data_IF_570885940696
#
_entry.id   IF_570885940696
#
_cell.length_a   1.000
_cell.length_b   1.000
_cell.length_c   1.000
_cell.angle_alpha   90.00
_cell.angle_beta   90.00
_cell.angle_gamma   90.00
#
_symmetry.space_group_name_H-M   'P 1'
#
loop_
_entity.id
_entity.type
_entity.pdbx_description
1 polymer ?
#
# COMPACT_ATOMS: atom_id res chain seq x y z
N UNK A 1 12.48 13.05 -20.72
CA UNK A 1 11.22 12.64 -19.72
C UNK A 1 11.42 12.12 -18.30
N UNK A 2 10.73 13.05 -17.58
CA UNK A 2 10.58 13.10 -16.50
C UNK A 2 10.70 11.92 -15.87
N UNK A 3 11.27 11.39 -14.44
CA UNK A 3 10.89 10.38 -13.93
C UNK A 3 10.50 10.59 -12.68
N UNK A 4 9.05 10.62 -12.98
CA UNK A 4 7.96 10.63 -11.57
C UNK A 4 8.13 9.75 -10.92
N UNK A 5 8.95 10.06 -9.42
CA UNK A 5 8.55 9.04 -8.07
C UNK A 5 6.73 9.28 -7.70
N UNK A 6 6.33 8.47 -7.67
CA UNK A 6 5.05 8.29 -7.53
C UNK A 6 4.85 8.53 -5.79
N UNK A 7 3.90 9.02 -4.75
CA UNK A 7 3.62 9.03 -3.55
C UNK A 7 2.78 7.71 -3.44
N UNK A 8 2.99 7.27 -2.19
CA UNK A 8 1.92 5.89 -1.80
C UNK A 8 0.53 5.89 -2.59
N UNK A 9 0.67 5.09 -3.11
CA UNK A 9 -0.67 4.38 -3.71
C UNK A 9 -1.16 2.79 -3.43
N UNK A 10 -2.87 3.31 -3.17
CA UNK A 10 -2.99 1.35 -3.33
C UNK A 10 -3.15 1.00 -4.48
N UNK A 11 -2.38 -0.61 -4.30
CA UNK A 11 -2.04 -1.20 -5.19
C UNK A 11 -2.65 -2.58 -5.15
N UNK A 12 -3.07 -3.35 -6.06
CA UNK A 12 -3.59 -4.47 -6.69
C UNK A 12 -2.78 -5.44 -7.81
N UNK A 13 -3.02 -6.78 -7.52
CA UNK A 13 -2.01 -7.78 -8.76
C UNK A 13 -3.34 -7.55 -9.48
N UNK A 14 -2.84 -8.03 -10.81
CA UNK A 14 -3.65 -8.05 -12.05
C UNK A 14 -4.47 -9.55 -11.75
N UNK A 15 -3.74 -10.24 -11.15
CA UNK A 15 -4.25 -11.75 -11.01
C UNK A 15 -6.12 -11.76 -9.67
N UNK A 16 -6.39 -10.32 -9.22
CA UNK A 16 -7.21 -10.56 -8.13
C UNK A 16 -7.86 -8.68 -8.67
N UNK A 17 -7.60 -8.69 -9.97
CA UNK A 17 -8.92 -7.56 -10.56
C UNK A 17 -9.72 -8.31 -11.84
N UNK A 18 -10.93 -8.58 -11.65
CA UNK A 18 -12.06 -9.06 -12.54
C UNK A 18 -12.18 -8.31 -14.04
N UNK A 19 -12.62 -8.41 -14.67
CA UNK A 19 -12.50 -8.46 -15.75
C UNK A 19 -13.33 -6.41 -16.16
N UNK A 20 -14.07 -6.64 -15.33
CA UNK A 20 -15.28 -5.30 -15.26
C UNK A 20 -14.39 -4.29 -14.65
N UNK A 21 -12.96 -4.51 -14.68
CA UNK A 21 -11.71 -3.71 -13.95
C UNK A 21 -12.46 -3.45 -12.36
N UNK A 22 -12.68 -3.98 -11.39
CA UNK A 22 -13.24 -3.97 -10.07
C UNK A 22 -12.41 -5.07 -9.21
N UNK A 23 -11.62 -4.89 -8.39
CA UNK A 23 -11.12 -5.56 -7.56
C UNK A 23 -11.84 -6.81 -6.75
N UNK A 24 -11.70 -7.79 -6.77
CA UNK A 24 -11.97 -9.06 -6.33
C UNK A 24 -12.04 -9.10 -4.76
N UNK A 25 -11.07 -9.02 -4.27
CA UNK A 25 -10.44 -9.23 -2.72
C UNK A 25 -9.80 -8.16 -2.39
N UNK A 26 -10.42 -6.72 -1.98
CA UNK A 26 -10.01 -5.43 -1.34
C UNK A 26 -8.91 -5.52 0.29
N UNK A 27 -9.58 -6.76 0.30
CA UNK A 27 -7.94 -6.91 1.84
C UNK A 27 -6.50 -7.42 1.37
N UNK A 28 -6.48 -8.21 -0.24
CA UNK A 28 -5.10 -8.10 -0.21
C UNK A 28 -4.49 -6.70 -1.21
N UNK A 29 -5.38 -5.42 -1.13
CA UNK A 29 -4.81 -4.44 -1.67
C UNK A 29 -3.38 -4.00 -0.29
N UNK A 30 -2.60 -3.28 -1.45
CA UNK A 30 -1.19 -2.69 -0.25
C UNK A 30 -0.84 -1.54 -1.01
N UNK A 31 -0.41 -0.89 -0.16
CA UNK A 31 0.38 0.10 -0.23
C UNK A 31 1.66 0.19 -0.86
N UNK A 32 2.15 0.94 -2.16
CA UNK A 32 3.24 1.12 -2.96
C UNK A 32 3.89 2.08 -3.10
N UNK A 33 4.90 2.46 -3.39
CA UNK A 33 5.25 3.62 -4.64
C UNK A 33 6.00 3.01 -5.86
N UNK A 34 5.86 3.74 -6.55
CA UNK A 34 6.43 3.55 -8.01
C UNK A 34 7.21 4.41 -8.62
N UNK A 35 8.27 3.91 -9.39
CA UNK A 35 9.06 4.46 -10.27
C UNK A 35 9.06 4.25 -11.13
N UNK A 36 9.08 4.95 -12.30
CA UNK A 36 9.26 4.83 -13.86
C UNK A 36 8.42 3.40 -14.26
N UNK A 37 6.75 3.51 -13.60
CA UNK A 37 5.94 2.57 -13.93
C UNK A 37 6.48 1.09 -13.43
N UNK A 38 7.16 0.99 -12.40
CA UNK A 38 7.57 -0.24 -11.37
C UNK A 38 7.41 0.10 -10.23
N UNK A 39 6.91 -1.01 -9.10
CA UNK A 39 6.88 -0.99 -8.14
C UNK A 39 8.27 -0.32 -7.51
N UNK A 40 8.35 0.28 -6.27
CA UNK A 40 9.49 0.96 -6.10
C UNK A 40 10.03 0.02 -4.35
N UNK A 41 8.63 0.42 -4.11
CA UNK A 41 8.74 0.02 -2.68
C UNK A 41 6.84 -0.28 -2.09
N UNK A 42 7.05 -1.61 -1.55
CA UNK A 42 5.13 -1.96 -0.72
C UNK A 42 5.68 -2.07 0.70
N UNK A 43 4.13 -1.80 1.34
CA UNK A 43 3.75 -2.27 2.00
C UNK A 43 3.05 -3.87 2.94
N UNK A 44 2.58 -3.54 3.89
CA UNK A 44 1.91 -5.10 4.10
C UNK A 44 0.14 -4.72 3.41
N UNK A 45 -0.60 -5.82 3.56
CA UNK A 45 -1.68 -5.63 3.26
C UNK A 45 -2.26 -4.76 3.47
N UNK A 46 -3.33 -3.57 3.32
CA UNK A 46 -4.12 -2.62 4.10
C UNK A 46 -5.03 -3.25 5.61
N UNK A 47 -5.16 -2.51 5.96
CA UNK A 47 -5.72 -2.98 7.22
C UNK A 47 -7.60 -2.43 6.92
N UNK A 48 -8.53 -3.69 7.21
CA UNK A 48 -10.00 -3.38 6.60
C UNK A 48 -10.96 -2.66 7.60
N UNK A 49 -10.30 -2.34 8.65
CA UNK A 49 -10.84 -1.05 9.86
C UNK A 49 -10.36 0.15 9.73
N UNK A 50 -9.57 0.63 8.49
CA UNK A 50 -9.09 1.61 8.05
C UNK A 50 -9.60 2.02 6.26
N UNK A 51 -8.82 0.96 5.85
CA UNK A 51 -9.23 1.43 4.26
C UNK A 51 -10.78 0.86 3.65
N UNK A 52 -11.42 -0.37 4.55
CA UNK A 52 -13.07 -0.80 3.72
C UNK A 52 -14.04 -0.29 5.03
N UNK A 53 -13.79 0.68 5.73
CA UNK A 53 -14.32 1.55 7.07
C UNK A 53 -15.45 2.51 6.50
N UNK A 54 -16.63 2.17 6.30
CA UNK A 54 -17.83 3.24 6.29
C UNK A 54 -17.81 4.51 7.41
N UNK A 55 -17.11 3.78 8.63
CA UNK A 55 -17.18 4.90 10.08
C UNK A 55 -15.93 5.54 9.61
N UNK A 56 -14.95 5.49 8.77
CA UNK A 56 -13.56 6.15 8.72
C UNK A 56 -13.33 6.29 7.19
N UNK A 57 -13.91 7.67 6.05
CA UNK A 57 -13.73 7.61 4.82
C UNK A 57 -12.78 8.56 4.36
N UNK A 58 -11.65 8.87 4.73
CA UNK A 58 -10.77 10.16 4.60
C UNK A 58 -9.42 8.71 4.20
N UNK A 59 -9.37 7.88 4.68
CA UNK A 59 -8.49 6.74 4.49
C UNK A 59 -8.92 5.33 3.37
N UNK A 60 -10.09 5.37 2.81
CA UNK A 60 -10.79 4.61 2.18
C UNK A 60 -10.02 4.16 1.23
N UNK A 61 -9.60 3.01 0.49
CA UNK A 61 -9.36 2.32 -0.68
C UNK A 61 -10.36 2.55 -1.69
N UNK A 62 -9.89 3.30 -2.71
CA UNK A 62 -10.97 3.45 -3.76
C UNK A 62 -10.95 3.10 -5.06
N UNK A 63 -9.82 3.40 -5.47
CA UNK A 63 -9.09 3.49 -7.02
C UNK A 63 -7.53 2.38 -6.14
N UNK A 64 -7.18 1.69 -7.17
CA UNK A 64 -5.74 1.08 -7.22
C UNK A 64 -5.37 1.08 -8.15
N UNK A 65 -4.06 1.23 -8.59
CA UNK A 65 -2.90 0.77 -9.21
C UNK A 65 -2.94 -0.35 -9.47
N UNK A 66 -2.57 -1.31 -10.73
CA UNK A 66 -2.86 -2.74 -11.04
C UNK A 66 -1.24 -2.84 -11.57
N UNK A 67 -0.39 -3.53 -10.68
CA UNK A 67 0.46 -4.53 -10.66
C UNK A 67 0.58 -5.50 -11.67
N UNK A 68 1.50 -6.19 -12.21
CA UNK A 68 1.31 -7.39 -12.56
C UNK A 68 1.88 -8.51 -11.28
N UNK A 69 2.75 -7.90 -10.68
CA UNK A 69 2.56 -8.91 -9.16
C UNK A 69 2.97 -8.08 -8.30
N UNK A 70 3.10 -8.32 -6.68
CA UNK A 70 3.38 -7.90 -5.73
C UNK A 70 5.15 -7.83 -5.91
N UNK A 71 5.79 -7.66 -6.70
CA UNK A 71 7.48 -7.64 -6.46
C UNK A 71 8.12 -6.36 -6.78
N UNK A 72 9.31 -6.32 -6.11
CA UNK A 72 9.98 -4.59 -6.48
C UNK A 72 10.38 -5.01 -7.95
N UNK A 73 10.03 -4.14 -8.63
CA UNK A 73 10.49 -3.86 -10.10
C UNK A 73 9.53 -4.25 -10.94
N UNK A 74 8.30 -5.12 -10.05
CA UNK A 74 6.90 -5.18 -11.21
C UNK A 74 6.51 -4.40 -11.89
N UNK A 75 6.05 -4.24 -13.27
CA UNK A 75 5.14 -3.49 -13.55
C UNK A 75 3.48 -2.83 -13.52
N UNK A 76 3.62 -1.81 -13.54
CA UNK A 76 2.03 -1.54 -13.42
C UNK A 76 1.65 -0.80 -14.35
N UNK A 77 0.37 -1.15 -14.56
CA UNK A 77 -0.23 -1.46 -16.23
C UNK A 77 -0.28 0.03 -16.22
N UNK A 78 -0.34 0.35 -17.31
CA UNK A 78 -0.22 1.85 -18.24
C UNK A 78 -0.89 1.53 -19.36
N UNK A 79 -1.36 3.02 -20.23
CA UNK A 79 -1.92 3.53 -21.47
C UNK A 79 -1.27 4.05 -21.81
N UNK A 80 -1.83 4.61 -22.89
CA UNK A 80 -1.57 6.25 -24.02
C UNK A 80 -1.69 7.68 -22.63
N UNK A 81 -2.49 7.08 -21.61
CA UNK A 81 -3.24 8.10 -20.90
C UNK A 81 -2.34 8.25 -19.30
N UNK A 82 -1.66 7.29 -19.07
CA UNK A 82 -1.38 7.00 -17.82
C UNK A 82 -1.46 5.91 -17.36
N UNK A 83 -1.37 5.56 -15.50
CA UNK A 83 -1.69 4.50 -14.85
C UNK A 83 -3.43 4.12 -15.42
N UNK A 84 -3.43 2.72 -15.23
CA UNK A 84 -5.13 2.11 -15.31
C UNK A 84 -5.23 1.65 -14.13
N UNK A 85 -6.58 2.04 -13.50
CA UNK A 85 -6.93 1.73 -12.18
C UNK A 85 -7.91 0.75 -12.33
N UNK A 86 -7.83 0.02 -10.86
CA UNK A 86 -9.00 -0.97 -10.92
C UNK A 86 -9.81 -0.27 -9.42
N UNK A 87 -11.10 -0.75 -9.61
CA UNK A 87 -12.01 0.59 -8.46
C UNK A 87 -12.21 -0.81 -7.56
N UNK A 88 -13.19 -0.41 -6.44
CA UNK A 88 -13.24 -1.45 -5.28
C UNK A 88 -14.90 -1.02 -5.25
N UNK A 89 -15.65 -2.18 -4.90
CA UNK A 89 -16.87 -2.04 -5.04
C UNK A 89 -17.51 -1.55 -3.72
N UNK A 90 -18.78 -0.67 -3.61
CA UNK A 90 -19.25 -0.48 -2.69
C UNK A 90 -19.71 -1.54 -1.57
N UNK A 91 -20.02 -2.88 -2.06
CA UNK A 91 -20.41 -3.76 -1.05
C UNK A 91 -19.57 -4.01 -0.43
N UNK A 92 -17.83 -3.88 -0.69
CA UNK A 92 -16.92 -4.01 -0.10
C UNK A 92 -16.56 -3.97 1.06
N UNK A 93 -17.55 -2.75 1.19
CA UNK A 93 -17.53 -1.64 2.66
C UNK A 93 -18.14 -1.93 3.95
N UNK A 94 -17.74 -2.12 4.98
CA UNK A 94 -18.69 -2.28 6.17
C UNK A 94 -18.14 -1.07 7.56
N UNK A 95 -19.38 -1.46 8.29
CA UNK A 95 -18.71 -0.60 9.32
C UNK A 95 -17.96 -1.77 10.63
N UNK A 96 -16.67 -0.45 10.91
CA UNK A 96 -15.95 -1.40 11.55
C UNK A 96 -15.76 -0.38 12.96
N UNK A 97 -16.18 0.84 12.73
CA UNK A 97 -16.39 1.82 14.14
C UNK A 97 -15.29 2.56 13.85
N UNK A 98 -15.50 3.65 14.78
CA UNK A 98 -14.88 4.83 14.43
C UNK A 98 -13.57 4.32 15.01
N UNK A 99 -12.41 4.99 13.70
CA UNK A 99 -10.57 4.94 13.97
C UNK A 99 -10.21 6.29 14.49
N UNK A 100 -9.66 5.90 16.06
CA UNK A 100 -8.75 7.05 16.68
C UNK A 100 -7.29 6.93 15.67
N UNK A 101 -7.26 8.19 14.53
CA UNK A 101 -5.95 7.79 13.74
C UNK A 101 -4.93 8.72 14.23
N UNK A 102 -5.08 9.18 15.51
CA UNK A 102 -3.93 10.10 16.26
C UNK A 102 -3.24 9.12 16.91
N UNK A 103 -3.95 8.33 18.02
CA UNK A 103 -3.53 6.78 18.76
C UNK A 103 -2.62 5.98 17.51
N UNK A 104 -3.61 5.66 16.32
CA UNK A 104 -3.16 5.06 15.31
C UNK A 104 -1.32 5.54 14.94
N UNK A 105 -1.44 6.96 14.62
CA UNK A 105 -0.40 7.31 14.19
C UNK A 105 0.99 7.33 15.13
N UNK A 106 0.51 7.82 16.57
CA UNK A 106 1.38 7.64 17.45
C UNK A 106 1.81 6.27 17.55
N UNK A 107 1.18 4.99 17.53
CA UNK A 107 1.60 3.64 17.95
C UNK A 107 2.34 3.23 17.00
N UNK A 108 1.77 3.86 15.54
CA UNK A 108 2.92 3.42 13.97
C UNK A 108 3.91 4.22 14.18
N UNK A 109 4.50 4.98 14.65
CA UNK A 109 5.55 5.41 14.56
C UNK A 109 6.65 5.15 15.75
N UNK A 110 5.84 5.32 17.11
CA UNK A 110 6.87 4.51 18.26
C UNK A 110 7.26 2.80 17.45
N UNK A 111 6.36 2.09 17.00
CA UNK A 111 7.29 0.64 16.28
C UNK A 111 8.26 0.94 15.10
N UNK A 112 8.34 2.43 14.79
CA UNK A 112 9.17 2.10 13.29
C UNK A 112 10.53 2.54 14.12
N UNK A 113 10.38 3.58 15.03
CA UNK A 113 11.69 4.25 15.80
C UNK A 113 12.37 3.25 16.44
N UNK A 114 11.34 2.12 17.17
CA UNK A 114 12.21 0.99 17.92
C UNK A 114 12.66 0.07 17.02
N UNK A 115 12.06 0.37 15.72
CA UNK A 115 12.61 -1.13 14.98
C UNK A 115 14.02 -0.44 14.43
N UNK A 116 14.28 1.11 14.01
CA UNK A 116 15.14 1.42 13.96
C UNK A 116 16.77 1.94 14.87
N UNK A 117 16.21 1.82 16.10
CA UNK A 117 16.92 1.66 17.00
C UNK A 117 17.57 0.63 17.20
N UNK A 118 16.87 -0.86 16.76
CA UNK A 118 17.09 -2.13 17.12
C UNK A 118 18.34 -2.59 15.59
N UNK A 119 17.70 -1.76 14.41
CA UNK A 119 18.93 -2.14 13.11
C UNK A 119 20.11 -1.86 13.51
N UNK A 120 20.14 -0.04 13.98
CA UNK A 120 21.44 0.63 14.42
C UNK A 120 22.56 -0.83 15.28
N UNK A 121 21.51 -0.96 16.53
CA UNK A 121 22.26 -1.76 17.40
C UNK A 121 22.59 -2.79 16.85
N UNK A 122 21.73 -3.66 15.76
CA UNK A 122 22.88 -4.89 15.11
C UNK A 122 23.61 -4.19 14.12
N UNK A 123 23.85 -3.36 13.70
CA UNK A 123 24.63 -2.81 12.71
C UNK A 123 26.23 -2.95 13.64
N UNK A 124 25.97 -2.14 14.30
CA UNK A 124 27.38 -2.01 15.74
C UNK A 124 27.79 -3.13 15.69
N UNK A 125 27.01 -4.31 16.59
CA UNK A 125 27.27 -5.42 16.36
C UNK A 125 28.00 -5.90 15.46
N UNK A 126 27.75 -6.08 14.34
CA UNK A 126 28.42 -6.76 13.01
C UNK A 126 29.84 -6.00 12.71
N UNK A 127 30.07 -4.56 13.16
CA UNK A 127 31.30 -3.89 12.73
C UNK A 127 32.11 -3.71 13.71
N UNK A 128 32.29 -4.50 15.01
CA UNK A 128 33.32 -5.19 15.79
C UNK A 128 34.01 -5.89 14.89
N UNK A 129 35.72 -6.24 14.67
CA UNK A 129 36.28 -7.37 14.60
C UNK A 129 36.60 -8.16 16.16
N UNK A 130 36.65 -9.58 16.23
CA UNK A 130 36.87 -10.45 17.41
C UNK A 130 38.37 -9.70 17.70
#
# INVERSE_FOLDING_TARGET
>A
MTLIKLQIRHCVEEANVGEDMKVIDPTQVRHVTVFAGKIDSMSGLVDPASHLNLDFQDHRVTTCIIAEKFEKGARVKMDDSGMIFATVDRSAYKHYGTVDYTKRLADMIRVVNKDAIIAESKKKKKGLPE
#
